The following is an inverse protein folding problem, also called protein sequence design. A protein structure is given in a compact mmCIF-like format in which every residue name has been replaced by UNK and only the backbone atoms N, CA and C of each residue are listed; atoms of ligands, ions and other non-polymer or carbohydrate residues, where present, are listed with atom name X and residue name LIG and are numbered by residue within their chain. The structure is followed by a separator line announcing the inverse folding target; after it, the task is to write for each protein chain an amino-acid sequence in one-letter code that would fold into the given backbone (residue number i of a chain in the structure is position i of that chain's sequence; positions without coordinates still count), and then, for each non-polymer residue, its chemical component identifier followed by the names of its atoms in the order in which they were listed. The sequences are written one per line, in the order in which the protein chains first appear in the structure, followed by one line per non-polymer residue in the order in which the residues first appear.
data_IF_469425880155
#
_entry.id   IF_469425880155
#
_cell.length_a   1.000
_cell.length_b   1.000
_cell.length_c   1.000
_cell.angle_alpha   90.00
_cell.angle_beta   90.00
_cell.angle_gamma   90.00
#
_symmetry.space_group_name_H-M   'P 1'
#
loop_
_entity.id
_entity.type
_entity.pdbx_description
1 polymer ?
#
# COMPACT_ATOMS: atom_id res chain seq x y z
N UNK A 1 -39.93 -14.77 -40.80
CA UNK A 1 -40.04 -14.47 -39.41
C UNK A 1 -38.62 -14.81 -39.16
N UNK A 2 -37.32 -15.21 -39.85
CA UNK A 2 -36.36 -15.46 -38.92
C UNK A 2 -35.09 -14.65 -39.39
N UNK A 3 -35.57 -13.32 -39.69
CA UNK A 3 -34.53 -12.30 -39.69
C UNK A 3 -33.96 -11.26 -38.22
N UNK A 4 -35.75 -11.31 -38.05
CA UNK A 4 -35.48 -10.66 -36.30
C UNK A 4 -35.04 -11.48 -35.04
N UNK A 5 -34.96 -12.91 -35.05
CA UNK A 5 -34.27 -12.92 -34.13
C UNK A 5 -32.68 -13.42 -34.36
N UNK A 6 -32.39 -13.35 -35.53
CA UNK A 6 -30.66 -13.38 -35.62
C UNK A 6 -30.39 -11.82 -34.93
N UNK A 7 -30.72 -10.50 -35.58
CA UNK A 7 -30.71 -9.12 -34.95
C UNK A 7 -30.56 -9.29 -33.40
N UNK A 8 -31.22 -9.87 -32.75
CA UNK A 8 -31.65 -9.80 -31.79
C UNK A 8 -30.38 -10.29 -31.13
N UNK A 9 -30.32 -11.53 -31.41
CA UNK A 9 -28.99 -12.44 -30.76
C UNK A 9 -27.57 -11.81 -31.11
N UNK A 10 -27.27 -11.48 -32.22
CA UNK A 10 -26.05 -10.38 -32.39
C UNK A 10 -25.90 -9.39 -31.36
N UNK A 11 -26.79 -8.68 -31.05
CA UNK A 11 -26.84 -7.42 -30.18
C UNK A 11 -26.70 -7.90 -28.41
N UNK A 12 -27.22 -9.30 -27.95
CA UNK A 12 -27.41 -9.79 -26.92
C UNK A 12 -25.90 -10.06 -26.67
N UNK A 13 -24.98 -10.84 -27.57
CA UNK A 13 -23.38 -11.31 -27.36
C UNK A 13 -22.69 -9.96 -27.63
N UNK A 14 -22.87 -8.68 -28.59
CA UNK A 14 -22.21 -7.72 -28.28
C UNK A 14 -22.27 -6.86 -27.20
N UNK A 15 -23.20 -6.75 -26.16
CA UNK A 15 -23.63 -6.34 -25.31
C UNK A 15 -22.62 -7.35 -23.76
N UNK A 16 -22.72 -8.43 -23.76
CA UNK A 16 -22.34 -9.72 -23.07
C UNK A 16 -20.84 -8.86 -23.50
N UNK A 17 -20.23 -9.55 -24.44
CA UNK A 17 -18.86 -9.09 -24.60
C UNK A 17 -18.51 -7.59 -24.13
N UNK A 18 -19.01 -6.55 -24.30
CA UNK A 18 -19.02 -5.18 -24.09
C UNK A 18 -19.13 -5.11 -22.46
N UNK A 19 -19.72 -6.07 -22.01
CA UNK A 19 -19.13 -5.69 -20.43
C UNK A 19 -18.16 -6.63 -19.81
N UNK A 20 -17.52 -7.62 -20.45
CA UNK A 20 -16.90 -8.21 -20.36
C UNK A 20 -15.25 -7.15 -20.52
N UNK A 21 -15.43 -6.79 -21.57
CA UNK A 21 -14.33 -6.03 -22.13
C UNK A 21 -14.18 -4.57 -21.35
N UNK A 22 -15.61 -3.72 -20.66
CA UNK A 22 -15.33 -3.06 -19.52
C UNK A 22 -15.01 -3.34 -18.41
N UNK A 23 -14.82 -4.49 -17.88
CA UNK A 23 -14.87 -5.35 -16.42
C UNK A 23 -12.84 -5.12 -16.83
N UNK A 24 -12.49 -5.69 -17.70
CA UNK A 24 -11.11 -5.99 -18.16
C UNK A 24 -10.00 -4.55 -18.31
N UNK A 25 -10.75 -3.81 -18.29
CA UNK A 25 -9.77 -1.92 -18.18
C UNK A 25 -10.14 -1.00 -16.99
N UNK A 26 -10.08 -1.78 -15.92
CA UNK A 26 -9.73 -1.35 -14.74
C UNK A 26 -8.22 -1.31 -15.20
N UNK A 27 -7.36 0.14 -15.43
CA UNK A 27 -5.87 -0.09 -15.82
C UNK A 27 -5.34 -0.89 -14.33
N UNK A 28 -4.69 -1.62 -14.92
CA UNK A 28 -3.65 -2.16 -13.33
C UNK A 28 -2.83 -0.98 -12.86
N UNK A 29 -2.92 -0.12 -11.75
CA UNK A 29 -3.15 1.49 -11.50
C UNK A 29 -0.84 1.30 -11.23
N UNK A 30 -0.67 -0.02 -10.69
CA UNK A 30 1.11 -0.58 -10.60
C UNK A 30 0.87 -2.01 -11.09
N UNK A 31 2.41 -2.17 -11.21
CA UNK A 31 2.64 -3.66 -11.33
C UNK A 31 2.84 -4.27 -10.39
N UNK A 32 3.71 -3.80 -9.08
CA UNK A 32 4.47 -4.44 -7.65
C UNK A 32 4.12 -4.01 -7.07
N UNK A 33 4.68 -4.41 -5.40
CA UNK A 33 4.99 -3.88 -4.46
C UNK A 33 6.42 -3.89 -4.57
N UNK A 34 7.13 -2.34 -3.62
CA UNK A 34 7.93 -2.13 -3.13
C UNK A 34 7.98 -2.60 -2.04
N UNK A 35 8.47 -3.41 -0.82
CA UNK A 35 9.02 -3.06 0.56
C UNK A 35 10.00 -2.26 0.81
N UNK A 36 9.95 -1.10 1.02
CA UNK A 36 11.41 -0.17 1.50
C UNK A 36 11.69 0.14 2.54
N UNK A 37 12.70 -0.40 2.84
CA UNK A 37 13.60 -0.79 4.85
C UNK A 37 14.46 0.84 4.75
N UNK A 38 14.71 0.82 5.71
CA UNK A 38 15.51 1.49 6.27
C UNK A 38 16.04 1.51 7.68
N UNK A 39 17.19 1.65 7.65
CA UNK A 39 18.42 1.10 8.86
C UNK A 39 18.40 2.68 10.23
N UNK A 40 17.60 2.34 11.36
CA UNK A 40 17.32 3.80 12.20
C UNK A 40 18.71 4.18 12.33
N UNK A 41 19.84 4.02 12.44
CA UNK A 41 21.61 4.75 13.05
C UNK A 41 21.94 5.60 11.69
N UNK A 42 21.38 4.51 10.32
CA UNK A 42 22.33 5.20 9.35
C UNK A 42 21.28 6.75 9.31
N UNK A 43 19.61 6.40 9.01
CA UNK A 43 18.66 7.48 9.09
C UNK A 43 19.30 8.99 10.04
N UNK A 44 19.06 8.44 11.13
CA UNK A 44 19.44 9.38 12.71
C UNK A 44 20.75 10.17 12.02
N UNK A 45 21.61 9.18 11.68
CA UNK A 45 23.50 10.41 11.26
C UNK A 45 23.15 11.15 10.42
N UNK A 46 22.08 10.96 9.23
CA UNK A 46 21.93 12.09 8.40
C UNK A 46 21.06 13.04 8.63
N UNK A 47 19.68 12.76 9.99
CA UNK A 47 18.94 13.57 10.64
C UNK A 47 18.67 14.17 11.85
N UNK A 48 20.34 14.38 12.33
CA UNK A 48 20.76 14.09 13.60
C UNK A 48 19.88 15.21 14.45
N UNK A 49 19.03 16.25 13.70
CA UNK A 49 18.21 17.54 14.44
C UNK A 49 16.96 17.04 14.53
N UNK A 50 16.59 15.32 13.99
CA UNK A 50 14.73 15.23 14.13
C UNK A 50 14.95 13.60 14.69
N UNK A 51 16.04 13.09 15.22
CA UNK A 51 16.70 12.29 15.70
C UNK A 51 17.24 11.92 17.47
N UNK A 52 16.55 10.87 17.94
CA UNK A 52 17.28 10.56 19.25
C UNK A 52 18.48 9.12 19.04
N UNK A 53 19.53 9.28 18.50
CA UNK A 53 20.15 8.18 17.95
C UNK A 53 20.52 6.92 18.97
N UNK A 54 20.46 7.43 20.80
CA UNK A 54 20.55 6.64 21.42
C UNK A 54 18.80 5.42 21.93
N UNK A 55 18.24 6.37 21.12
CA UNK A 55 17.17 5.80 21.37
C UNK A 55 16.35 4.62 20.05
N UNK A 56 17.22 4.58 18.94
CA UNK A 56 17.15 4.04 17.90
C UNK A 56 17.38 2.22 17.87
N UNK A 57 16.30 1.29 17.06
CA UNK A 57 16.53 -0.26 17.41
C UNK A 57 17.69 -0.57 16.71
N UNK A 58 18.86 -1.09 16.14
CA UNK A 58 19.81 -1.63 16.43
C UNK A 58 18.74 -2.93 14.81
N UNK A 59 17.88 -2.57 14.32
CA UNK A 59 17.38 -3.16 13.61
C UNK A 59 17.06 -2.92 12.33
N UNK A 60 16.60 -3.45 11.06
CA UNK A 60 15.81 -2.58 10.08
C UNK A 60 14.60 -2.52 10.26
N UNK A 61 14.31 -1.61 10.22
CA UNK A 61 12.26 -1.23 9.79
C UNK A 61 12.09 -0.99 8.77
N UNK A 62 10.17 -1.22 8.99
CA UNK A 62 10.08 -0.61 7.32
C UNK A 62 9.91 0.62 7.43
N UNK A 63 10.28 1.11 6.16
CA UNK A 63 10.26 2.54 5.53
C UNK A 63 8.38 2.71 4.83
N UNK A 64 7.89 1.66 4.34
CA UNK A 64 6.76 2.02 2.95
C UNK A 64 6.45 0.51 2.46
N UNK A 65 5.17 0.24 2.47
CA UNK A 65 4.83 -0.29 1.39
C UNK A 65 4.63 0.18 -0.07
N UNK A 66 5.00 0.45 -1.47
CA UNK A 66 4.79 1.10 -1.99
C UNK A 66 4.37 0.29 -3.83
N UNK A 67 3.18 0.80 -4.06
CA UNK A 67 3.09 0.77 -5.56
C UNK A 67 3.80 0.76 -6.09
N UNK A 68 4.59 0.42 -7.07
CA UNK A 68 5.54 0.40 -7.93
C UNK A 68 5.06 0.04 -9.32
N UNK A 69 5.78 0.78 -10.38
CA UNK A 69 5.36 0.31 -12.27
C UNK A 69 6.95 -0.12 -12.60
N UNK A 70 7.23 -1.03 -13.63
CA UNK A 70 8.59 -1.42 -14.06
C UNK A 70 8.84 -0.13 -15.18
N UNK A 71 7.76 -0.02 -15.71
CA UNK A 71 7.96 1.10 -16.71
C UNK A 71 8.15 2.83 -16.73
N UNK A 72 7.12 2.72 -15.46
CA UNK A 72 7.55 4.20 -15.21
C UNK A 72 8.20 4.83 -13.83
N UNK A 73 8.99 5.55 -14.07
CA UNK A 73 10.08 6.26 -12.80
C UNK A 73 8.86 7.00 -11.96
N UNK A 74 7.84 7.47 -12.28
CA UNK A 74 7.17 7.68 -11.02
C UNK A 74 5.81 6.77 -10.81
N UNK A 75 6.28 7.03 -9.08
CA UNK A 75 5.42 5.86 -8.62
C UNK A 75 3.34 6.46 -8.24
N UNK A 76 2.52 5.83 -8.03
CA UNK A 76 1.19 6.21 -8.14
C UNK A 76 1.03 7.21 -7.37
N UNK A 77 0.55 8.26 -7.44
CA UNK A 77 0.27 9.42 -6.63
C UNK A 77 -1.21 9.57 -5.92
N UNK A 78 -1.89 8.61 -5.37
CA UNK A 78 -3.32 8.60 -5.08
C UNK A 78 -3.53 9.69 -3.79
N UNK A 79 -4.59 9.98 -3.69
CA UNK A 79 -4.39 11.80 -2.47
C UNK A 79 -5.90 11.16 -1.92
N UNK A 80 -6.32 9.79 -1.38
CA UNK A 80 -7.47 9.35 -0.21
C UNK A 80 -7.94 9.61 1.07
N UNK A 81 -7.40 10.47 1.56
CA UNK A 81 -7.05 11.05 3.26
C UNK A 81 -7.79 10.49 4.15
N UNK A 82 -8.53 9.35 3.73
CA UNK A 82 -9.37 8.76 4.47
C UNK A 82 -8.47 7.80 5.51
N UNK A 83 -7.25 8.31 6.09
CA UNK A 83 -6.97 7.60 7.38
C UNK A 83 -7.69 7.92 8.71
N UNK A 84 -7.99 6.43 9.36
CA UNK A 84 -8.53 6.68 10.86
C UNK A 84 -7.69 5.35 11.37
N UNK A 85 -6.66 5.70 12.04
CA UNK A 85 -5.80 5.15 13.00
C UNK A 85 -6.59 3.63 13.53
N UNK A 86 -8.45 3.93 13.86
CA UNK A 86 -8.63 3.41 15.33
C UNK A 86 -9.01 1.72 13.86
N UNK A 87 -9.33 2.14 12.63
CA UNK A 87 -9.40 0.71 11.40
C UNK A 87 -8.26 -0.41 11.73
N UNK A 88 -6.99 -0.04 12.24
CA UNK A 88 -5.86 -0.60 13.07
C UNK A 88 -6.09 -1.45 13.97
N UNK A 89 -6.13 -2.84 13.98
CA UNK A 89 -6.32 -3.66 15.34
C UNK A 89 -5.03 -3.74 15.87
N UNK A 90 -5.29 -3.83 17.15
CA UNK A 90 -4.81 -3.22 18.99
C UNK A 90 -3.18 -4.28 18.21
N UNK A 91 -3.71 -5.52 17.77
CA UNK A 91 -2.10 -6.14 17.82
C UNK A 91 -1.70 -6.00 16.96
N UNK A 92 -2.03 -5.81 15.53
CA UNK A 92 -1.80 -5.16 14.76
C UNK A 92 -0.45 -3.45 14.96
N UNK A 93 -1.45 -2.58 15.41
CA UNK A 93 -0.47 -1.23 16.11
C UNK A 93 0.76 -1.62 16.84
N UNK A 94 -0.01 -2.57 17.77
CA UNK A 94 1.48 -2.99 18.44
C UNK A 94 2.95 -3.75 17.93
N UNK A 95 2.64 -4.68 17.14
CA UNK A 95 3.51 -4.41 15.95
C UNK A 95 4.55 -3.66 15.17
N UNK A 96 3.45 -2.58 14.59
CA UNK A 96 3.55 -1.43 13.78
C UNK A 96 4.45 -0.71 14.44
N UNK A 97 4.36 -0.51 15.64
CA UNK A 97 5.40 0.28 16.64
C UNK A 97 6.67 -0.40 16.66
N UNK A 98 6.98 -1.35 16.68
CA UNK A 98 8.20 -2.36 16.64
C UNK A 98 9.16 -2.19 15.47
N UNK A 99 8.17 -2.47 14.56
CA UNK A 99 8.81 -2.99 13.00
C UNK A 99 8.67 -1.89 11.77
N UNK A 100 7.57 -0.45 12.10
CA UNK A 100 7.49 0.40 11.45
C UNK A 100 7.29 1.71 12.18
N UNK A 101 8.33 2.11 13.25
CA UNK A 101 8.50 3.18 13.91
C UNK A 101 8.56 4.48 12.77
N UNK A 102 8.22 5.82 13.45
CA UNK A 102 8.49 6.62 13.15
C UNK A 102 9.73 6.96 14.06
N UNK A 103 10.80 7.42 13.03
CA UNK A 103 12.29 7.72 13.43
C UNK A 103 12.15 8.87 13.83
N UNK A 104 11.32 9.71 13.62
CA UNK A 104 11.69 11.59 13.22
C UNK A 104 10.87 11.68 14.31
N UNK A 105 11.38 12.37 15.51
CA UNK A 105 10.95 12.76 17.04
C UNK A 105 9.97 13.84 17.08
N UNK A 106 9.95 14.68 15.33
CA UNK A 106 8.75 16.20 15.43
C UNK A 106 7.41 15.37 15.11
N UNK A 107 7.56 14.19 14.96
CA UNK A 107 6.13 13.68 14.36
C UNK A 107 5.88 11.89 15.57
N UNK A 108 4.65 12.09 15.38
CA UNK A 108 4.27 10.12 16.04
C UNK A 108 3.97 9.07 14.86
N UNK A 109 4.31 8.00 15.75
CA UNK A 109 4.16 7.04 14.80
C UNK A 109 2.78 6.67 13.54
N UNK A 110 1.65 7.30 14.03
CA UNK A 110 0.04 7.28 13.37
C UNK A 110 0.40 8.71 12.40
N UNK A 111 0.49 9.83 12.68
CA UNK A 111 0.78 10.76 11.73
C UNK A 111 1.74 10.03 10.41
N UNK A 112 3.10 9.41 10.82
CA UNK A 112 3.82 8.69 9.89
C UNK A 112 2.73 7.26 8.80
N UNK A 113 2.02 6.77 9.48
CA UNK A 113 1.22 5.78 9.08
C UNK A 113 0.20 6.14 7.95
N UNK A 114 -0.41 7.63 8.89
CA UNK A 114 -1.12 8.10 7.76
C UNK A 114 -0.76 8.63 6.66
N UNK A 115 0.57 9.52 6.79
CA UNK A 115 1.23 9.64 5.46
C UNK A 115 1.45 8.38 4.27
N UNK A 116 2.21 7.07 4.66
CA UNK A 116 2.46 6.32 4.48
C UNK A 116 0.97 5.55 3.48
N UNK A 117 -0.38 5.92 4.30
CA UNK A 117 -1.65 5.18 3.39
C UNK A 117 -1.88 6.11 2.55
N UNK A 118 -1.99 7.61 2.41
CA UNK A 118 -2.19 8.83 1.96
C UNK A 118 -1.26 8.75 0.71
N UNK A 119 -0.16 8.78 0.76
CA UNK A 119 0.73 8.26 -0.61
C UNK A 119 1.18 7.21 -1.22
N UNK A 120 0.41 5.59 -0.73
CA UNK A 120 0.55 4.76 -0.95
C UNK A 120 -0.23 3.90 -0.75
N UNK A 121 -1.00 3.36 0.09
CA UNK A 121 -1.63 2.79 0.24
C UNK A 121 -3.14 2.63 -0.05
N UNK A 122 -3.56 4.01 0.25
CA UNK A 122 -5.00 4.33 -0.93
C UNK A 122 -4.43 4.17 -2.35
N UNK A 123 -3.61 3.99 -2.98
CA UNK A 123 -3.60 3.54 -4.46
C UNK A 123 -3.88 2.09 -4.73
N UNK A 124 -3.41 1.18 -3.99
CA UNK A 124 -3.88 0.20 -3.32
C UNK A 124 -5.02 -0.77 -3.12
N UNK A 125 -6.40 0.14 -2.72
CA UNK A 125 -7.54 -0.35 -2.45
C UNK A 125 -8.40 -0.99 -3.14
N UNK A 126 -8.07 -1.18 -4.59
CA UNK A 126 -8.91 -1.95 -5.11
C UNK A 126 -7.75 -3.36 -5.50
N UNK A 127 -6.81 -3.52 -4.77
CA UNK A 127 -5.95 -4.79 -4.95
C UNK A 127 -6.59 -6.07 -3.80
N UNK A 128 -6.85 -7.30 -4.38
CA UNK A 128 -7.21 -7.87 -2.99
C UNK A 128 -5.69 -8.04 -1.86
N UNK A 129 -6.19 -8.10 -0.54
CA UNK A 129 -5.40 -8.48 0.20
C UNK A 129 -4.62 -6.83 0.81
N UNK A 130 -5.55 -6.42 0.28
CA UNK A 130 -4.55 -4.83 0.87
C UNK A 130 -5.56 -3.43 0.45
N UNK A 131 -7.18 -3.99 0.68
CA UNK A 131 -8.36 -3.07 0.04
C UNK A 131 -8.39 -1.99 1.10
N UNK A 132 -8.20 -2.27 2.68
CA UNK A 132 -8.13 -0.84 3.45
C UNK A 132 -7.32 -0.86 4.20
N UNK A 133 -7.10 -0.12 5.62
CA UNK A 133 -6.13 0.47 5.91
C UNK A 133 -5.58 -0.59 6.59
N UNK A 134 -6.19 -1.54 7.58
CA UNK A 134 -6.33 -2.71 8.64
C UNK A 134 -4.94 -4.05 7.09
N UNK A 135 -5.85 -3.67 6.36
CA UNK A 135 -5.01 -5.06 5.20
C UNK A 135 -3.79 -4.47 4.57
N UNK A 136 -3.45 -3.21 4.79
CA UNK A 136 -3.00 -2.65 4.06
C UNK A 136 -1.42 -2.54 4.88
N UNK A 137 -1.67 -2.17 6.44
CA UNK A 137 -0.53 -2.93 6.84
C UNK A 137 -0.37 -3.75 7.98
N UNK A 138 -1.36 -4.50 7.75
CA UNK A 138 -1.15 -6.25 8.05
C UNK A 138 -0.51 -6.81 6.98
N UNK A 139 -0.80 -6.76 5.53
CA UNK A 139 0.29 -6.94 4.27
C UNK A 139 1.54 -6.46 4.56
N UNK A 140 2.00 -5.56 4.88
CA UNK A 140 3.48 -4.99 5.14
C UNK A 140 4.03 -6.01 6.09
N UNK A 141 3.50 -6.16 7.47
CA UNK A 141 3.78 -6.85 8.37
C UNK A 141 3.99 -8.32 7.90
N UNK A 142 3.38 -8.89 6.98
CA UNK A 142 3.47 -10.47 6.24
C UNK A 142 4.65 -10.47 5.81
N UNK A 143 4.63 -9.18 5.28
CA UNK A 143 5.86 -9.30 4.03
C UNK A 143 7.13 -9.58 4.54
N UNK A 144 7.38 -8.16 5.33
CA UNK A 144 8.43 -8.12 6.46
C UNK A 144 9.12 -9.79 7.00
N UNK A 145 8.00 -10.25 7.82
CA UNK A 145 8.19 -11.68 8.54
C UNK A 145 8.32 -12.41 7.50
N UNK A 146 8.12 -12.48 6.43
CA UNK A 146 8.06 -13.42 4.99
C UNK A 146 10.03 -13.72 5.15
N UNK A 147 10.36 -12.48 4.67
CA UNK A 147 11.51 -12.04 4.14
C UNK A 147 12.72 -11.89 5.75
N UNK A 148 12.40 -12.13 6.70
CA UNK A 148 12.93 -12.11 8.19
C UNK A 148 13.46 -10.55 8.20
N UNK A 149 13.21 -9.95 7.94
CA UNK A 149 13.98 -8.44 7.95
C UNK A 149 14.06 -7.56 8.87
N UNK A 150 13.35 -8.16 10.38
CA UNK A 150 12.80 -7.86 11.43
C UNK A 150 13.35 -9.10 12.68
N UNK A 151 14.25 -9.47 12.67
CA UNK A 151 14.76 -10.48 13.38
C UNK A 151 16.74 -9.96 13.04
#
# INVERSE_FOLDING_TARGET
MDTLFSQGMVFLVILLLGSRYLEANEAKQFDYFTLALQWPISYCKIHSDRCNLDSMPEVWTIHGLWPSNESKQNRPVCCNNNFDAQQIPQNVRKRLKLIWPNLNTDENDTKFWAQQWWKHGSCASKVNGVENISNYFSKAIELARLYNITE
#
